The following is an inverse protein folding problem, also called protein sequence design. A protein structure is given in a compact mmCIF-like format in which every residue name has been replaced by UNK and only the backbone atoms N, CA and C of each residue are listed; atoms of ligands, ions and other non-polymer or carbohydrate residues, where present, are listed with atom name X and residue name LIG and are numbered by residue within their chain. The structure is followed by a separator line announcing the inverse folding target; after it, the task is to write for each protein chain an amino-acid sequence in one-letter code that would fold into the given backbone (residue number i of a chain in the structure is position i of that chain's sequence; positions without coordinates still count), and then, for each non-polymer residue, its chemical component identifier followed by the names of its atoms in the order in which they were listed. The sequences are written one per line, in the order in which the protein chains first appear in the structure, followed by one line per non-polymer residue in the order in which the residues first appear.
data_IF_179591281840
#
_entry.id   IF_179591281840
#
_cell.length_a   1.000
_cell.length_b   1.000
_cell.length_c   1.000
_cell.angle_alpha   90.00
_cell.angle_beta   90.00
_cell.angle_gamma   90.00
#
_symmetry.space_group_name_H-M   'P 1'
#
loop_
_entity.id
_entity.type
_entity.pdbx_description
1 polymer ?
#
# COMPACT_ATOMS: atom_id res chain seq x y z
N UNK A 1 -3.74 5.99 -26.32
CA UNK A 1 -4.49 6.38 -25.15
C UNK A 1 -4.98 7.77 -25.19
N UNK A 2 -6.25 8.02 -25.56
CA UNK A 2 -6.68 9.26 -25.16
C UNK A 2 -7.36 9.52 -24.01
N UNK A 3 -6.62 10.06 -22.35
CA UNK A 3 -7.04 10.63 -21.69
C UNK A 3 -8.51 10.97 -21.93
N UNK A 4 -9.31 10.40 -21.03
CA UNK A 4 -10.79 11.13 -20.86
C UNK A 4 -10.99 12.50 -20.50
N UNK A 5 -11.60 13.22 -21.76
CA UNK A 5 -11.19 15.00 -21.88
C UNK A 5 -12.34 15.22 -20.67
N UNK A 6 -12.89 14.58 -19.61
CA UNK A 6 -13.61 14.78 -18.31
C UNK A 6 -12.38 15.49 -17.06
N UNK A 7 -11.24 15.08 -17.23
CA UNK A 7 -10.58 15.56 -16.42
C UNK A 7 -10.07 17.53 -17.04
N UNK A 8 -10.00 18.02 -18.16
CA UNK A 8 -9.97 19.38 -18.07
C UNK A 8 -10.71 20.30 -18.11
N UNK A 9 -12.18 19.90 -17.33
CA UNK A 9 -12.92 20.26 -17.31
C UNK A 9 -12.72 20.69 -15.55
N UNK A 10 -13.03 19.57 -15.01
CA UNK A 10 -12.40 19.64 -13.38
C UNK A 10 -11.84 20.51 -12.87
N UNK A 11 -10.15 20.29 -13.66
CA UNK A 11 -9.43 21.17 -13.24
C UNK A 11 -9.56 22.79 -13.56
N UNK A 12 -10.50 22.71 -14.92
CA UNK A 12 -10.92 24.49 -15.38
C UNK A 12 -11.68 24.77 -13.96
N UNK A 13 -13.07 24.36 -13.42
CA UNK A 13 -13.82 24.70 -12.78
C UNK A 13 -13.23 24.52 -11.15
N UNK A 14 -12.11 23.78 -10.97
CA UNK A 14 -11.23 24.13 -9.69
C UNK A 14 -10.97 25.31 -10.00
N UNK A 15 -9.87 25.57 -11.10
CA UNK A 15 -9.23 26.45 -10.93
C UNK A 15 -9.96 28.16 -11.02
N UNK A 16 -11.10 28.22 -11.39
CA UNK A 16 -12.18 29.33 -11.40
C UNK A 16 -12.61 29.44 -9.95
N UNK A 17 -12.70 28.76 -9.53
CA UNK A 17 -13.32 28.54 -7.40
C UNK A 17 -12.33 28.85 -6.74
N UNK A 18 -10.78 28.92 -6.85
CA UNK A 18 -9.63 28.99 -6.33
C UNK A 18 -9.49 30.92 -6.25
N UNK A 19 -9.81 30.89 -7.76
CA UNK A 19 -9.76 32.46 -8.36
C UNK A 19 -10.69 33.35 -7.67
N UNK A 20 -11.77 33.20 -7.29
CA UNK A 20 -12.85 34.28 -6.66
C UNK A 20 -12.18 34.42 -5.39
N UNK A 21 -11.39 33.91 -4.72
CA UNK A 21 -10.97 34.07 -3.72
C UNK A 21 -9.91 35.13 -2.99
N UNK A 22 -9.82 36.19 -2.79
CA UNK A 22 -8.89 36.87 -2.43
C UNK A 22 -7.63 36.66 -2.02
N UNK A 23 -6.38 37.15 -1.83
CA UNK A 23 -5.03 37.07 -1.77
C UNK A 23 -5.33 38.18 -0.61
N UNK A 24 -4.57 37.52 0.95
CA UNK A 24 -4.33 37.99 2.31
C UNK A 24 -3.44 38.94 1.91
N UNK A 25 -3.06 40.06 2.71
CA UNK A 25 -2.30 40.99 3.03
C UNK A 25 -1.28 40.46 3.91
N UNK A 26 -0.61 41.01 4.38
CA UNK A 26 0.75 40.73 5.47
C UNK A 26 0.08 40.74 6.86
N UNK A 27 -0.27 41.70 7.40
CA UNK A 27 -1.23 42.14 8.81
C UNK A 27 -1.93 41.23 8.58
N UNK A 28 -3.27 40.88 7.42
CA UNK A 28 -3.89 39.60 7.90
C UNK A 28 -3.19 38.62 8.13
N UNK A 29 -2.54 37.88 7.30
CA UNK A 29 -1.30 36.66 7.26
C UNK A 29 -1.58 36.60 9.07
N UNK A 30 -0.81 37.61 9.40
CA UNK A 30 -0.07 37.57 11.22
C UNK A 30 -1.49 37.38 11.71
N UNK A 31 -2.66 38.15 12.13
CA UNK A 31 -3.76 37.92 12.17
C UNK A 31 -4.07 36.81 12.67
N UNK A 32 -4.68 36.04 11.27
CA UNK A 32 -5.09 34.83 10.79
C UNK A 32 -3.67 34.17 12.21
N UNK A 33 -2.63 34.07 11.73
CA UNK A 33 -1.91 32.91 12.34
C UNK A 33 -1.92 32.72 13.47
N UNK A 34 -1.98 34.29 14.48
CA UNK A 34 -2.25 34.04 15.97
C UNK A 34 -3.69 33.90 16.26
N UNK A 35 -4.48 33.68 15.48
CA UNK A 35 -5.98 33.03 15.95
C UNK A 35 -5.26 31.69 15.77
N UNK A 36 -4.71 30.60 14.62
CA UNK A 36 -4.82 29.33 14.01
C UNK A 36 -3.67 28.76 15.41
N UNK A 37 -2.93 30.17 16.05
CA UNK A 37 -2.17 29.52 17.34
C UNK A 37 -2.70 29.22 18.77
N UNK A 38 -3.97 29.87 18.50
CA UNK A 38 -4.56 30.24 19.95
C UNK A 38 -5.48 28.92 19.59
N UNK A 39 -6.09 28.07 18.88
CA UNK A 39 -6.95 27.32 18.19
C UNK A 39 -5.81 25.72 18.57
N UNK A 40 -4.48 26.23 18.07
CA UNK A 40 -3.49 24.81 18.10
C UNK A 40 -3.42 24.40 19.67
N UNK A 41 -3.30 25.80 20.43
CA UNK A 41 -2.79 25.07 21.80
C UNK A 41 -3.77 24.82 22.49
N UNK A 42 -4.90 25.26 22.35
CA UNK A 42 -6.19 24.58 22.74
C UNK A 42 -6.10 22.95 22.15
N UNK A 43 -5.89 22.69 21.12
CA UNK A 43 -6.11 21.23 20.29
C UNK A 43 -5.33 20.65 21.02
N UNK A 44 -3.62 21.07 21.42
CA UNK A 44 -2.80 19.78 22.31
C UNK A 44 -2.72 19.85 23.70
N UNK A 45 -3.42 20.66 24.17
CA UNK A 45 -3.59 20.82 25.44
C UNK A 45 -5.13 19.68 25.52
N UNK A 46 -5.75 19.53 24.73
CA UNK A 46 -7.35 18.11 25.00
C UNK A 46 -6.26 16.94 24.33
N UNK A 47 -5.15 17.24 23.79
CA UNK A 47 -4.50 15.36 23.08
C UNK A 47 -3.42 15.32 24.65
N UNK A 48 -3.30 16.39 24.68
CA UNK A 48 -2.25 15.60 26.29
C UNK A 48 -2.81 15.33 27.41
N UNK A 49 -4.19 16.48 27.99
CA UNK A 49 -5.25 15.86 28.74
C UNK A 49 -5.97 14.28 28.36
N UNK A 50 -6.26 13.69 27.42
CA UNK A 50 -7.35 12.56 27.36
C UNK A 50 -8.62 13.52 27.08
N UNK A 51 -9.48 12.51 27.17
CA UNK A 51 -10.97 12.31 27.41
C UNK A 51 -11.32 13.34 28.53
N UNK A 52 -11.09 14.74 28.61
CA UNK A 52 -11.82 15.73 29.68
C UNK A 52 -13.21 16.33 28.92
N UNK A 53 -13.67 16.93 30.03
CA UNK A 53 -15.12 17.63 29.68
C UNK A 53 -13.99 19.21 29.55
N UNK A 54 -14.98 19.71 28.52
CA UNK A 54 -14.71 21.36 28.33
C UNK A 54 -14.53 22.00 29.09
N UNK A 55 -15.22 21.76 30.62
CA UNK A 55 -15.28 22.99 31.55
C UNK A 55 -13.57 22.72 32.28
N UNK A 56 -12.81 21.69 32.43
CA UNK A 56 -12.06 21.46 32.84
C UNK A 56 -10.61 21.83 32.02
N UNK A 57 -10.89 21.50 31.05
CA UNK A 57 -10.04 22.55 29.99
C UNK A 57 -9.57 23.80 29.58
N UNK A 58 -10.98 24.42 30.10
CA UNK A 58 -11.26 26.00 30.21
C UNK A 58 -10.31 26.30 31.46
N UNK A 59 -10.55 25.23 32.55
CA UNK A 59 -10.06 25.86 33.71
C UNK A 59 -8.39 25.80 33.65
N UNK A 60 -8.04 24.62 33.15
CA UNK A 60 -6.33 24.52 32.74
C UNK A 60 -5.95 25.73 32.14
N UNK A 61 -6.66 26.13 30.72
CA UNK A 61 -6.71 27.36 30.06
C UNK A 61 -6.71 28.61 30.38
N UNK A 62 -7.33 28.77 31.80
CA UNK A 62 -7.32 29.89 32.75
C UNK A 62 -8.49 30.68 31.99
N UNK A 63 -9.63 30.31 30.86
CA UNK A 63 -10.27 31.00 30.69
C UNK A 63 -11.79 30.33 30.82
N UNK A 64 -13.19 31.21 30.59
CA UNK A 64 -14.27 30.64 30.92
C UNK A 64 -14.59 29.84 29.50
N UNK A 65 -15.20 29.13 29.74
CA UNK A 65 -15.65 27.76 28.53
C UNK A 65 -16.67 28.40 27.43
N UNK A 66 -16.97 29.33 27.36
CA UNK A 66 -17.69 30.52 26.75
C UNK A 66 -16.76 31.22 25.39
N UNK A 67 -15.45 31.21 26.44
CA UNK A 67 -14.24 32.23 25.20
C UNK A 67 -13.67 31.35 24.44
N UNK A 68 -13.46 30.11 25.80
CA UNK A 68 -12.62 29.00 24.92
C UNK A 68 -13.76 28.34 23.53
N UNK A 69 -15.02 27.52 23.47
CA UNK A 69 -15.60 27.74 22.40
C UNK A 69 -15.44 28.65 21.36
N UNK A 70 -15.85 30.06 22.00
CA UNK A 70 -15.61 31.26 20.83
C UNK A 70 -14.02 31.26 20.26
N UNK A 71 -13.09 31.02 20.78
CA UNK A 71 -11.31 31.22 20.46
C UNK A 71 -11.40 29.72 19.10
N UNK A 72 -11.94 28.86 20.18
CA UNK A 72 -12.06 27.20 18.96
C UNK A 72 -12.48 27.37 17.38
N UNK A 73 -14.33 28.08 17.94
CA UNK A 73 -14.78 28.46 16.53
C UNK A 73 -13.81 29.99 15.37
N UNK A 74 -13.58 30.97 16.17
CA UNK A 74 -12.55 31.44 15.34
C UNK A 74 -11.00 31.16 14.49
N UNK A 75 -10.38 30.14 15.93
CA UNK A 75 -9.46 29.46 15.17
C UNK A 75 -9.91 28.83 14.05
N UNK A 76 -10.79 28.09 14.02
CA UNK A 76 -11.35 27.08 12.71
C UNK A 76 -11.63 28.23 11.84
N UNK A 77 -12.50 29.44 11.43
CA UNK A 77 -12.64 30.22 10.44
C UNK A 77 -11.26 30.87 10.15
N UNK A 78 -10.62 31.20 10.86
CA UNK A 78 -9.25 31.92 10.71
C UNK A 78 -8.35 30.71 9.73
N UNK A 79 -8.23 29.32 10.62
CA UNK A 79 -7.29 28.17 9.71
C UNK A 79 -8.15 27.85 7.98
N UNK A 80 -9.37 28.15 7.95
CA UNK A 80 -10.35 27.89 6.71
C UNK A 80 -9.81 28.84 5.84
N UNK A 81 -10.22 30.73 6.26
CA UNK A 81 -10.10 31.14 5.43
C UNK A 81 -8.04 31.78 4.89
N UNK A 82 -7.05 31.18 5.94
CA UNK A 82 -6.08 31.02 5.65
C UNK A 82 -5.43 30.23 4.85
N UNK A 83 -6.36 28.80 4.65
CA UNK A 83 -6.20 28.07 3.56
C UNK A 83 -6.58 28.37 1.98
N UNK A 84 -7.71 28.68 1.99
CA UNK A 84 -8.42 28.96 1.25
C UNK A 84 -7.94 29.96 -0.13
N UNK A 85 -7.39 31.02 1.09
CA UNK A 85 -6.17 32.40 0.29
C UNK A 85 -5.13 32.03 -0.23
N UNK A 86 -4.64 30.37 0.12
CA UNK A 86 -3.58 30.07 -0.83
C UNK A 86 -3.44 28.76 -1.01
N UNK A 87 -4.62 28.32 -1.74
CA UNK A 87 -4.82 27.48 -2.42
C UNK A 87 -3.98 27.49 -4.31
N UNK A 88 -3.91 29.11 -4.15
CA UNK A 88 -3.42 29.10 -5.47
C UNK A 88 -1.99 29.15 -5.67
N UNK A 89 -1.26 28.82 -4.27
CA UNK A 89 0.42 28.53 -4.07
C UNK A 89 0.01 27.37 -4.20
N UNK A 90 -0.36 26.35 -3.85
CA UNK A 90 -0.22 25.28 -4.05
C UNK A 90 -0.61 24.62 -4.88
N UNK A 91 -1.20 25.10 -6.19
CA UNK A 91 -1.64 24.61 -7.53
C UNK A 91 0.19 25.48 -8.26
N UNK A 92 0.89 26.51 -8.22
CA UNK A 92 2.20 26.78 -8.60
C UNK A 92 3.04 25.97 -8.18
N UNK A 93 2.94 25.10 -6.92
CA UNK A 93 3.77 24.42 -6.58
C UNK A 93 3.58 22.85 -7.30
N UNK A 94 2.13 22.42 -7.13
CA UNK A 94 1.97 20.90 -7.64
C UNK A 94 2.10 20.82 -9.29
N UNK A 95 1.99 22.50 -10.14
CA UNK A 95 2.57 22.22 -11.76
C UNK A 95 3.85 21.44 -11.81
N UNK A 96 4.50 21.65 -11.14
CA UNK A 96 6.31 21.09 -11.33
C UNK A 96 5.98 19.80 -11.08
N UNK A 97 5.19 18.84 -10.73
CA UNK A 97 5.25 17.41 -10.28
C UNK A 97 4.41 16.91 -11.37
N UNK A 98 3.45 17.71 -12.33
CA UNK A 98 2.73 17.12 -13.73
C UNK A 98 4.16 15.95 -14.19
N UNK A 99 3.28 14.57 -14.25
CA UNK A 99 3.95 13.89 -15.18
C UNK A 99 4.52 12.83 -14.38
N UNK A 100 4.32 12.48 -13.09
CA UNK A 100 4.46 11.42 -12.09
C UNK A 100 4.01 10.34 -11.88
N UNK A 101 2.99 10.24 -13.08
CA UNK A 101 2.09 9.06 -12.51
C UNK A 101 0.84 9.29 -11.32
N UNK A 102 0.57 10.56 -11.71
CA UNK A 102 -0.60 11.08 -10.92
C UNK A 102 -1.12 11.88 -11.40
N UNK A 103 -2.70 12.01 -11.37
CA UNK A 103 -3.80 13.03 -11.62
C UNK A 103 -2.57 14.48 -11.27
N UNK A 104 -3.11 15.35 -11.82
CA UNK A 104 -2.86 16.82 -11.06
C UNK A 104 -3.90 17.47 -10.18
N UNK A 105 -5.05 17.28 -10.36
CA UNK A 105 -5.73 17.21 -8.96
C UNK A 105 -5.72 16.43 -7.57
N UNK A 106 -5.29 15.40 -7.74
CA UNK A 106 -4.77 14.66 -6.68
C UNK A 106 -3.42 15.25 -6.28
N UNK A 107 -2.71 15.51 -6.99
CA UNK A 107 -1.16 16.24 -6.68
C UNK A 107 -1.70 17.70 -5.75
N UNK A 108 -2.33 18.44 -6.04
CA UNK A 108 -3.04 20.07 -5.39
C UNK A 108 -3.89 19.49 -4.24
N UNK A 109 -4.85 18.12 -4.08
CA UNK A 109 -5.41 17.69 -2.94
C UNK A 109 -4.07 17.13 -1.57
N UNK A 110 -3.35 16.27 -2.21
CA UNK A 110 -2.12 16.13 -1.24
C UNK A 110 -1.68 17.02 -1.03
N UNK A 111 -0.82 18.45 -2.16
CA UNK A 111 -0.07 19.52 -1.58
C UNK A 111 -1.40 20.38 -0.52
N UNK A 112 -2.60 19.97 -0.78
CA UNK A 112 -3.55 21.17 0.27
C UNK A 112 -3.55 20.21 1.52
N UNK A 113 -3.61 19.57 1.72
CA UNK A 113 -3.16 18.58 2.84
C UNK A 113 -2.03 19.25 3.54
N UNK A 114 -1.00 18.87 3.11
CA UNK A 114 0.51 19.77 3.47
C UNK A 114 0.44 21.62 3.46
N UNK A 115 -0.69 22.28 3.02
CA UNK A 115 -0.55 23.60 3.18
C UNK A 115 -1.63 23.59 4.83
N UNK A 116 -2.23 22.82 5.22
CA UNK A 116 -2.99 22.83 6.22
C UNK A 116 -1.93 22.67 7.09
N UNK A 117 -1.45 21.89 7.39
CA UNK A 117 0.10 21.37 8.02
C UNK A 117 0.71 22.39 8.93
N UNK A 118 0.95 23.10 7.15
CA UNK A 118 1.64 24.67 7.13
C UNK A 118 1.10 25.45 7.96
N UNK A 119 -0.18 25.67 7.86
CA UNK A 119 -1.00 26.93 8.26
C UNK A 119 -1.27 26.54 9.92
N UNK A 120 -1.06 25.19 10.38
CA UNK A 120 -1.23 24.64 11.80
C UNK A 120 0.04 25.39 12.48
N UNK A 121 1.41 25.16 11.91
CA UNK A 121 2.72 25.41 12.78
C UNK A 121 3.12 26.97 11.99
N UNK A 122 2.05 27.14 11.65
CA UNK A 122 2.93 28.74 10.94
C UNK A 122 2.92 29.71 12.11
N UNK A 123 4.72 30.03 12.61
CA UNK A 123 4.47 31.26 13.39
C UNK A 123 4.51 32.73 12.86
N UNK A 124 3.71 33.60 13.12
CA UNK A 124 3.83 35.12 12.78
C UNK A 124 4.70 36.03 13.59
N UNK A 125 5.39 35.73 14.74
CA UNK A 125 6.23 36.00 15.23
C UNK A 125 7.32 36.10 15.22
N UNK A 126 7.94 35.47 13.73
CA UNK A 126 9.29 35.30 12.87
C UNK A 126 9.22 36.36 11.76
N UNK A 127 8.28 36.85 11.57
CA UNK A 127 8.42 38.30 10.21
C UNK A 127 8.47 37.66 9.08
N UNK A 128 8.28 36.06 8.90
CA UNK A 128 8.83 36.00 7.44
C UNK A 128 6.96 35.35 6.82
N UNK A 129 7.29 35.99 5.51
CA UNK A 129 5.78 35.88 4.43
C UNK A 129 5.18 33.90 4.81
N UNK A 130 4.22 33.79 4.78
CA UNK A 130 3.16 32.76 5.33
C UNK A 130 3.42 31.97 4.01
N UNK A 131 3.65 32.08 2.70
CA UNK A 131 4.20 31.82 1.76
C UNK A 131 5.61 30.73 1.31
N UNK A 132 6.62 31.84 2.39
CA UNK A 132 7.72 31.24 1.98
C UNK A 132 8.13 29.53 3.52
N UNK A 133 7.01 29.75 4.22
CA UNK A 133 7.16 28.40 5.13
C UNK A 133 6.40 27.28 4.44
N UNK A 134 5.32 27.56 4.02
CA UNK A 134 4.08 27.28 3.06
C UNK A 134 4.42 26.27 2.63
N UNK A 135 5.59 26.91 1.19
CA UNK A 135 5.94 25.86 0.25
C UNK A 135 6.66 24.92 0.69
N UNK A 136 7.54 24.50 2.04
CA UNK A 136 8.53 23.53 2.22
C UNK A 136 7.17 22.42 2.77
N UNK A 137 6.11 22.38 3.16
CA UNK A 137 5.17 22.11 3.90
C UNK A 137 4.23 21.06 2.63
N UNK A 138 3.59 21.89 1.81
CA UNK A 138 3.05 21.99 0.66
C UNK A 138 4.09 20.96 -0.25
N UNK A 139 5.39 21.14 -0.74
CA UNK A 139 6.37 20.20 -1.11
C UNK A 139 6.64 19.23 -0.78
N UNK A 140 6.48 18.97 0.76
CA UNK A 140 6.89 17.70 1.35
C UNK A 140 5.36 16.52 1.19
N UNK A 141 4.22 17.19 1.24
CA UNK A 141 3.09 16.81 1.11
C UNK A 141 3.37 15.85 -0.62
N UNK A 142 2.96 17.16 -1.33
CA UNK A 142 3.07 16.68 -2.94
C UNK A 142 4.48 15.37 -3.09
N UNK A 143 5.84 15.11 -3.14
CA UNK A 143 6.66 14.90 -2.49
C UNK A 143 6.53 12.73 -1.94
N UNK A 144 5.93 13.18 -0.95
CA UNK A 144 5.22 12.21 0.09
C UNK A 144 4.25 11.44 -0.47
N UNK A 145 3.19 12.21 -1.20
CA UNK A 145 2.59 11.57 -2.11
C UNK A 145 2.82 11.02 -2.94
N UNK A 146 3.97 11.19 -3.75
CA UNK A 146 3.86 10.82 -4.98
C UNK A 146 4.98 9.34 -4.84
N UNK A 147 5.69 9.61 -3.74
CA UNK A 147 6.56 7.94 -3.63
C UNK A 147 5.23 7.06 -3.03
N UNK A 148 4.26 7.48 -2.01
CA UNK A 148 3.47 6.37 -1.89
C UNK A 148 2.40 5.94 -2.88
N UNK A 149 2.06 6.59 -3.00
CA UNK A 149 0.77 6.75 -4.41
C UNK A 149 0.55 6.46 -5.65
N UNK A 150 2.07 6.57 -6.12
CA UNK A 150 1.75 6.85 -7.46
C UNK A 150 2.17 5.60 -8.34
N UNK A 151 2.23 4.56 -7.67
CA UNK A 151 2.28 3.01 -8.18
C UNK A 151 1.29 2.27 -7.97
N UNK A 152 0.42 1.43 -9.16
CA UNK A 152 -0.46 0.44 -8.53
C UNK A 152 0.35 -0.38 -7.62
N UNK A 153 1.72 -1.22 -7.30
CA UNK A 153 1.83 -1.79 -6.56
C UNK A 153 2.71 -0.97 -5.67
N UNK A 154 2.35 -0.26 -4.69
CA UNK A 154 2.83 0.39 -3.82
C UNK A 154 4.06 -0.33 -3.02
N UNK A 155 5.60 0.92 -3.05
CA UNK A 155 6.94 0.31 -2.66
C UNK A 155 6.99 1.58 -1.13
N UNK A 156 8.07 0.68 -0.39
CA UNK A 156 8.09 1.49 0.48
C UNK A 156 9.10 2.30 0.25
N UNK A 157 9.10 3.61 1.21
CA UNK A 157 9.89 4.89 0.96
C UNK A 157 11.15 4.56 0.53
N UNK A 158 11.65 3.88 1.67
CA UNK A 158 13.56 3.62 1.43
C UNK A 158 13.74 2.86 -0.44
N UNK A 159 12.36 2.55 -1.06
CA UNK A 159 12.91 1.45 -1.77
C UNK A 159 13.00 2.70 -3.25
N UNK A 160 11.65 3.45 -3.00
CA UNK A 160 11.74 4.90 -3.52
C UNK A 160 12.81 5.20 -3.74
N UNK A 161 13.08 6.04 -2.57
CA UNK A 161 14.53 7.12 -2.69
C UNK A 161 15.76 6.03 -3.33
N UNK A 162 16.01 5.02 -3.23
CA UNK A 162 16.84 4.01 -3.71
C UNK A 162 16.53 3.92 -5.08
N UNK A 163 15.15 4.22 -5.34
CA UNK A 163 15.18 4.05 -6.85
C UNK A 163 15.81 5.94 -7.50
N UNK A 164 15.03 6.44 -6.63
CA UNK A 164 15.40 7.74 -7.06
C UNK A 164 16.89 8.40 -7.29
N UNK A 165 17.87 7.49 -6.74
CA UNK A 165 19.08 7.98 -6.02
C UNK A 165 19.81 6.96 -7.77
N UNK A 166 19.20 5.85 -7.91
CA UNK A 166 19.72 5.34 -8.94
C UNK A 166 19.43 5.71 -10.15
N UNK A 167 18.24 6.59 -10.20
CA UNK A 167 18.19 6.89 -11.77
C UNK A 167 18.73 8.18 -12.05
N UNK A 168 18.91 9.06 -11.04
CA UNK A 168 19.97 10.36 -10.61
C UNK A 168 21.24 9.76 -10.71
N UNK A 169 21.82 8.68 -10.50
CA UNK A 169 22.99 8.15 -10.92
C UNK A 169 23.07 7.36 -12.64
N UNK A 170 22.04 7.20 -12.91
CA UNK A 170 21.80 6.86 -14.87
C UNK A 170 22.41 8.09 -15.35
N UNK A 171 21.43 9.07 -14.58
CA UNK A 171 21.39 10.61 -15.62
C UNK A 171 22.55 11.25 -15.43
N UNK A 172 23.61 11.02 -14.41
CA UNK A 172 24.66 12.00 -14.14
C UNK A 172 25.73 10.95 -14.76
N UNK A 173 26.09 10.21 -14.57
CA UNK A 173 27.23 9.09 -15.55
C UNK A 173 27.18 9.08 -17.33
N UNK A 174 24.96 9.15 -17.17
CA UNK A 174 24.67 8.97 -19.04
C UNK A 174 25.76 10.59 -19.41
N UNK A 175 25.57 11.86 -18.56
CA UNK A 175 25.95 13.05 -19.06
C UNK A 175 27.02 12.76 -19.22
N UNK A 176 28.20 11.84 -18.56
CA UNK A 176 30.04 12.35 -17.83
C UNK A 176 30.36 11.09 -19.27
N UNK A 177 29.42 10.13 -19.41
CA UNK A 177 30.27 8.75 -20.25
C UNK A 177 29.85 9.21 -22.12
N UNK A 178 28.58 10.00 -21.67
CA UNK A 178 28.06 10.01 -23.28
C UNK A 178 27.14 8.79 -23.56
N UNK A 179 26.91 7.37 -22.73
CA UNK A 179 26.48 6.59 -23.44
C UNK A 179 25.41 5.90 -21.75
N UNK A 180 24.86 5.30 -21.63
CA UNK A 180 24.08 4.64 -21.09
C UNK A 180 25.30 3.68 -19.82
N UNK A 181 24.78 4.18 -18.65
CA UNK A 181 25.76 3.61 -17.34
C UNK A 181 25.17 1.74 -17.09
N UNK A 182 26.37 0.84 -17.25
CA UNK A 182 26.56 -0.37 -17.01
C UNK A 182 25.79 -0.81 -15.51
N UNK A 183 26.15 -1.96 -15.27
CA UNK A 183 25.26 -2.22 -13.77
C UNK A 183 26.84 -2.01 -12.90
N UNK A 184 28.00 -2.70 -13.49
CA UNK A 184 28.60 -2.56 -12.69
C UNK A 184 29.62 -0.96 -12.49
N UNK A 185 29.18 -0.03 -13.57
CA UNK A 185 29.45 1.33 -12.89
C UNK A 185 28.24 1.85 -12.00
N UNK A 186 27.55 1.50 -12.10
CA UNK A 186 26.23 1.96 -10.91
C UNK A 186 26.29 1.78 -9.89
N UNK A 187 27.14 0.33 -9.55
CA UNK A 187 27.34 -0.25 -8.31
C UNK A 187 28.47 0.56 -7.55
N UNK A 188 29.43 0.67 -8.24
CA UNK A 188 30.47 1.49 -7.86
C UNK A 188 30.27 2.92 -8.01
N UNK A 189 29.40 3.60 -8.65
CA UNK A 189 28.81 4.73 -8.28
C UNK A 189 28.15 4.80 -6.87
N UNK A 190 27.38 3.96 -6.76
CA UNK A 190 26.41 3.76 -5.70
C UNK A 190 26.74 3.20 -4.02
N UNK A 191 27.53 2.75 -4.17
CA UNK A 191 28.08 1.87 -2.95
C UNK A 191 27.26 0.86 -2.76
N UNK A 192 26.45 0.20 -3.78
CA UNK A 192 25.93 -1.00 -3.58
C UNK A 192 25.98 -2.27 -4.33
N UNK A 193 25.77 -3.35 -4.02
CA UNK A 193 26.25 -4.62 -4.92
C UNK A 193 25.37 -4.84 -6.15
N UNK A 194 25.63 -5.67 -7.22
CA UNK A 194 25.39 -5.44 -8.30
C UNK A 194 23.92 -6.32 -8.80
N UNK A 195 23.71 -7.07 -7.55
CA UNK A 195 22.67 -7.81 -7.24
C UNK A 195 21.53 -6.80 -6.57
N UNK A 196 22.02 -5.95 -5.59
CA UNK A 196 20.66 -5.10 -5.53
C UNK A 196 20.24 -4.08 -6.31
N UNK A 197 21.44 -3.74 -7.02
CA UNK A 197 20.70 -2.98 -8.57
C UNK A 197 20.27 -3.57 -9.34
N UNK A 198 20.22 -5.13 -9.38
CA UNK A 198 19.68 -5.54 -10.09
C UNK A 198 17.79 -5.69 -9.98
N UNK A 199 17.93 -6.09 -8.59
CA UNK A 199 16.90 -6.32 -7.86
C UNK A 199 15.98 -5.01 -7.84
N UNK A 200 16.67 -3.68 -6.98
CA UNK A 200 15.99 -2.23 -7.59
C UNK A 200 15.53 -2.11 -8.51
N UNK A 201 16.40 -2.66 -10.25
CA UNK A 201 15.59 -2.75 -11.38
C UNK A 201 14.42 -3.42 -11.77
N UNK A 202 14.60 -4.44 -11.27
CA UNK A 202 13.53 -5.53 -11.52
C UNK A 202 11.99 -4.87 -10.79
N UNK A 203 12.02 -4.19 -9.68
CA UNK A 203 11.18 -3.48 -9.12
C UNK A 203 10.34 -1.70 -9.22
N UNK A 204 11.68 -1.85 -10.37
CA UNK A 204 11.25 -0.41 -11.17
C UNK A 204 10.16 -0.26 -12.25
N UNK A 205 9.87 -1.63 -12.31
CA UNK A 205 9.21 -2.05 -13.65
C UNK A 205 7.52 -1.89 -13.31
N UNK A 206 6.73 -1.18 -14.37
CA UNK A 206 5.47 -0.67 -13.89
C UNK A 206 4.12 -1.98 -14.76
N UNK A 207 3.64 -2.49 -14.11
CA UNK A 207 2.84 -3.19 -14.27
C UNK A 207 1.84 -3.01 -15.83
N UNK A 208 1.63 -3.14 -16.69
CA UNK A 208 1.08 -2.72 -17.87
C UNK A 208 -0.49 -3.60 -17.88
N UNK A 209 -1.21 -2.84 -18.28
CA UNK A 209 -2.46 -2.98 -18.74
C UNK A 209 -2.99 -3.98 -19.53
N UNK A 210 -3.73 -5.17 -19.03
CA UNK A 210 -4.20 -6.28 -19.84
C UNK A 210 -5.49 -5.69 -20.50
N UNK A 211 -5.75 -4.78 -21.07
CA UNK A 211 -6.64 -3.97 -21.80
C UNK A 211 -6.04 -3.57 -23.54
N UNK A 212 -4.64 -3.51 -23.39
CA UNK A 212 -3.40 -2.96 -24.17
C UNK A 212 -3.68 -3.84 -25.85
N UNK A 213 -4.44 -3.69 -26.67
CA UNK A 213 -4.38 -3.60 -27.93
C UNK A 213 -3.49 -3.81 -29.00
N UNK A 214 -2.78 -5.11 -28.93
CA UNK A 214 -2.06 -6.01 -29.55
C UNK A 214 -2.19 -6.59 -31.55
N UNK A 215 -0.65 -6.00 -32.23
CA UNK A 215 -1.63 -6.37 -33.33
C UNK A 215 -1.37 -5.67 -34.43
N UNK A 216 -1.28 -5.41 -35.72
CA UNK A 216 -1.05 -4.35 -36.55
C UNK A 216 -2.78 -3.99 -36.76
N UNK A 217 -3.60 -4.81 -36.63
CA UNK A 217 -5.03 -4.23 -36.24
C UNK A 217 -5.69 -3.95 -35.05
N UNK A 218 -4.77 -4.20 -33.98
CA UNK A 218 -5.49 -3.80 -32.79
C UNK A 218 -6.63 -4.03 -32.35
N UNK A 219 -7.11 -5.41 -32.87
CA UNK A 219 -8.52 -6.42 -32.69
C UNK A 219 -8.17 -7.64 -31.42
N UNK A 220 -7.15 -7.58 -30.90
CA UNK A 220 -6.44 -8.47 -29.98
C UNK A 220 -5.93 -7.65 -28.51
N UNK A 221 -6.82 -7.97 -27.33
CA UNK A 221 -6.38 -7.39 -25.66
C UNK A 221 -5.23 -8.23 -25.61
N UNK A 222 -4.50 -7.49 -24.80
CA UNK A 222 -3.10 -8.71 -24.14
C UNK A 222 -3.60 -10.03 -23.35
N UNK A 223 -5.08 -9.38 -22.99
CA UNK A 223 -5.31 -10.40 -21.63
C UNK A 223 -6.01 -11.85 -22.86
N UNK A 224 -7.06 -11.64 -23.84
CA UNK A 224 -6.69 -12.92 -24.74
C UNK A 224 -5.95 -13.82 -25.22
N UNK A 225 -4.45 -12.94 -25.13
CA UNK A 225 -3.57 -14.09 -25.16
C UNK A 225 -2.59 -14.82 -23.75
N UNK A 226 -3.15 -14.52 -22.51
CA UNK A 226 -2.91 -15.39 -21.47
C UNK A 226 -3.81 -15.98 -21.36
N UNK A 227 -2.98 -17.85 -21.17
CA UNK A 227 -3.35 -18.95 -20.59
C UNK A 227 -4.21 -18.90 -19.72
N UNK A 228 -5.20 -19.68 -19.23
CA UNK A 228 -5.88 -19.90 -18.11
C UNK A 228 -5.08 -21.11 -17.57
N UNK A 229 -4.68 -20.65 -16.34
CA UNK A 229 -4.08 -21.50 -15.68
C UNK A 229 -5.00 -22.18 -14.49
N UNK A 230 -6.54 -22.50 -14.74
CA UNK A 230 -7.39 -22.64 -14.11
C UNK A 230 -7.32 -24.69 -14.88
N UNK A 231 -7.23 -25.20 -13.62
CA UNK A 231 -7.49 -26.84 -14.30
C UNK A 231 -8.69 -27.10 -14.84
N UNK A 232 -8.53 -27.74 -15.81
CA UNK A 232 -8.87 -28.27 -17.00
C UNK A 232 -10.25 -29.61 -15.96
N UNK A 233 -11.40 -29.27 -16.80
CA UNK A 233 -12.20 -30.01 -15.98
C UNK A 233 -12.20 -31.69 -16.17
N UNK A 234 -11.44 -32.28 -16.82
CA UNK A 234 -10.59 -33.39 -17.13
C UNK A 234 -9.76 -34.25 -15.65
N UNK A 235 -8.86 -32.95 -15.95
CA UNK A 235 -7.61 -33.28 -14.32
C UNK A 235 -8.43 -33.29 -12.98
N UNK A 236 -9.83 -32.01 -12.87
CA UNK A 236 -10.52 -32.34 -11.70
C UNK A 236 -11.32 -33.53 -11.36
N UNK A 237 -11.98 -34.01 -12.53
CA UNK A 237 -12.42 -35.05 -12.35
C UNK A 237 -10.91 -36.20 -12.44
N UNK A 238 -9.87 -36.75 -12.88
CA UNK A 238 -9.16 -37.48 -12.53
C UNK A 238 -8.57 -36.72 -11.10
N UNK A 239 -8.76 -36.49 -10.46
CA UNK A 239 -7.89 -35.84 -9.27
C UNK A 239 -9.45 -36.19 -8.42
N UNK A 240 -10.67 -36.22 -8.61
CA UNK A 240 -11.65 -36.51 -7.93
C UNK A 240 -11.61 -38.23 -7.96
N UNK A 241 -11.61 -38.80 -9.05
CA UNK A 241 -11.70 -40.46 -9.30
C UNK A 241 -10.50 -41.08 -7.98
N UNK A 242 -8.53 -40.63 -8.12
CA UNK A 242 -7.92 -40.87 -7.22
C UNK A 242 -8.12 -40.76 -5.97
N UNK A 243 -8.91 -39.59 -5.57
CA UNK A 243 -9.45 -39.27 -4.22
C UNK A 243 -10.41 -39.96 -3.64
N UNK A 244 -11.12 -40.82 -4.75
CA UNK A 244 -12.18 -42.00 -4.14
C UNK A 244 -11.51 -43.51 -4.23
N UNK A 245 -10.96 -43.51 -4.84
CA UNK A 245 -10.01 -44.90 -5.35
C UNK A 245 -9.16 -45.26 -4.07
N UNK A 246 -8.77 -43.91 -3.77
CA UNK A 246 -7.58 -44.02 -2.35
C UNK A 246 -8.78 -44.19 -1.03
N UNK A 247 -9.39 -43.39 -1.05
CA UNK A 247 -10.75 -43.90 0.06
C UNK A 247 -11.08 -45.06 0.14
N UNK A 248 -11.83 -45.90 -1.07
CA UNK A 248 -11.45 -46.86 -1.24
C UNK A 248 -10.71 -48.17 -1.26
N UNK A 249 -9.52 -47.76 -1.06
CA UNK A 249 -8.67 -48.61 -0.65
C UNK A 249 -8.41 -48.46 0.71
N UNK A 250 -8.49 -47.52 1.08
CA UNK A 250 -8.17 -47.21 3.22
C UNK A 250 -9.48 -48.00 3.69
N UNK A 251 -10.73 -48.30 2.93
CA UNK A 251 -11.78 -48.80 3.78
C UNK A 251 -11.27 -50.27 3.79
N UNK A 252 -10.70 -50.99 2.66
CA UNK A 252 -10.51 -52.57 3.21
C UNK A 252 -9.08 -52.90 3.91
N UNK A 253 -8.28 -51.83 4.39
CA UNK A 253 -7.77 -51.94 5.50
C UNK A 253 -8.42 -51.85 6.29
N UNK A 254 -7.96 -53.07 7.79
CA UNK A 254 -8.33 -53.09 9.26
C UNK A 254 -8.48 -51.72 9.38
N UNK A 255 -9.52 -51.95 10.42
CA UNK A 255 -9.77 -50.44 11.03
C UNK A 255 -8.89 -49.85 12.09
N UNK A 256 -8.35 -50.60 12.58
CA UNK A 256 -6.99 -49.46 13.38
C UNK A 256 -6.15 -48.68 12.49
N UNK A 257 -5.61 -49.69 11.27
CA UNK A 257 -4.97 -49.38 9.97
C UNK A 257 -5.47 -48.31 9.40
N UNK A 258 -6.92 -47.98 9.11
CA UNK A 258 -7.57 -47.03 7.88
C UNK A 258 -7.49 -45.99 9.28
N UNK A 259 -8.07 -45.79 10.69
CA UNK A 259 -7.70 -44.65 11.82
C UNK A 259 -6.51 -44.13 11.35
N UNK A 260 -4.89 -44.97 11.40
CA UNK A 260 -4.07 -44.58 11.58
C UNK A 260 -3.34 -43.69 9.92
N UNK A 261 -4.08 -43.94 9.26
CA UNK A 261 -4.06 -43.60 7.67
C UNK A 261 -4.82 -42.33 7.63
N UNK A 262 -5.48 -42.21 7.76
CA UNK A 262 -6.93 -41.30 7.50
C UNK A 262 -6.26 -40.23 8.92
N UNK A 263 -5.48 -40.35 9.92
CA UNK A 263 -5.24 -39.22 10.53
C UNK A 263 -3.72 -38.76 10.43
N UNK A 264 -3.12 -39.72 9.56
CA UNK A 264 -1.83 -39.64 9.62
C UNK A 264 -1.74 -38.36 8.16
N UNK A 265 -2.05 -38.74 6.76
CA UNK A 265 -2.55 -37.88 6.06
C UNK A 265 -3.69 -37.03 5.62
N UNK A 266 -4.72 -36.75 7.11
CA UNK A 266 -5.74 -36.16 6.87
C UNK A 266 -7.02 -36.43 5.35
N UNK A 267 -6.78 -38.07 5.33
CA UNK A 267 -7.83 -38.38 4.59
C UNK A 267 -8.95 -39.24 5.32
N UNK A 268 -10.21 -38.61 5.43
CA UNK A 268 -11.36 -38.66 6.06
C UNK A 268 -11.93 -37.72 6.02
N UNK A 269 -13.08 -38.11 6.34
CA UNK A 269 -14.33 -37.36 6.24
C UNK A 269 -14.36 -36.03 8.15
N UNK A 270 -13.60 -36.82 8.60
CA UNK A 270 -13.57 -35.85 9.91
C UNK A 270 -12.16 -35.87 10.54
N UNK A 271 -11.61 -35.45 9.17
CA UNK A 271 -10.00 -35.00 9.58
C UNK A 271 -9.30 -34.37 8.72
N UNK A 272 -9.26 -33.42 8.58
CA UNK A 272 -9.31 -31.93 7.47
C UNK A 272 -7.43 -31.79 7.72
N UNK A 273 -6.36 -32.17 9.20
CA UNK A 273 -5.33 -31.66 8.84
C UNK A 273 -4.28 -33.01 9.05
N UNK A 274 -3.04 -33.45 8.51
CA UNK A 274 -2.11 -34.21 8.29
C UNK A 274 -1.62 -34.37 10.17
N UNK A 275 -1.87 -35.32 11.00
CA UNK A 275 -1.47 -35.17 12.25
C UNK A 275 -0.05 -36.33 12.68
N UNK A 276 0.41 -35.67 13.48
CA UNK A 276 2.04 -36.49 13.78
C UNK A 276 1.56 -37.75 14.38
N UNK A 277 2.62 -38.24 14.34
CA UNK A 277 2.61 -39.84 15.18
C UNK A 277 2.17 -40.22 16.31
N UNK A 278 2.64 -38.65 17.49
CA UNK A 278 2.70 -38.65 18.60
C UNK A 278 1.21 -38.11 19.06
N UNK A 279 0.74 -37.37 18.68
CA UNK A 279 -0.98 -37.16 18.40
C UNK A 279 -1.68 -38.17 18.51
N UNK A 280 -1.46 -38.94 17.01
CA UNK A 280 -1.81 -40.23 16.70
C UNK A 280 -2.38 -40.81 17.72
N UNK A 281 -0.75 -41.37 19.00
CA UNK A 281 -0.87 -41.66 19.96
C UNK A 281 -1.79 -41.50 20.73
N UNK A 282 -1.75 -40.30 20.83
CA UNK A 282 -2.47 -40.11 22.35
C UNK A 282 -4.35 -40.11 21.87
N UNK A 283 -4.51 -39.70 20.57
CA UNK A 283 -6.04 -39.90 19.89
C UNK A 283 -6.00 -41.37 20.49
N UNK A 284 -5.68 -42.64 20.09
CA UNK A 284 -5.68 -43.97 20.04
C UNK A 284 -5.04 -44.81 21.07
N UNK A 285 -4.65 -43.85 22.24
CA UNK A 285 -4.27 -44.77 23.33
C UNK A 285 -2.71 -45.62 22.87
N UNK A 286 -1.99 -45.03 22.29
CA UNK A 286 -1.50 -46.47 21.41
C UNK A 286 0.13 -45.45 22.11
N UNK A 287 1.10 -46.60 22.33
CA UNK A 287 2.63 -46.05 21.65
C UNK A 287 2.91 -45.36 20.80
N UNK A 288 3.40 -44.79 20.28
CA UNK A 288 4.34 -43.74 18.93
C UNK A 288 4.85 -45.35 17.97
N UNK A 289 5.91 -46.25 18.57
CA UNK A 289 6.24 -47.62 17.91
C UNK A 289 5.15 -48.10 17.51
N UNK A 290 4.23 -48.17 18.16
CA UNK A 290 3.04 -48.90 17.98
C UNK A 290 1.86 -48.49 16.47
N UNK A 291 1.77 -47.12 16.37
CA UNK A 291 1.22 -46.27 15.46
C UNK A 291 2.01 -45.90 14.28
N UNK A 292 3.97 -46.35 14.40
CA UNK A 292 4.47 -46.65 13.14
C UNK A 292 4.43 -47.97 12.51
N UNK A 293 4.12 -48.71 13.40
CA UNK A 293 4.32 -50.27 13.14
C UNK A 293 3.04 -50.27 12.14
N UNK A 294 2.06 -49.39 12.86
CA UNK A 294 0.84 -49.87 12.23
C UNK A 294 0.59 -49.09 10.46
N UNK A 295 1.33 -47.95 10.65
CA UNK A 295 0.98 -47.23 9.44
C UNK A 295 2.34 -48.23 8.15
N UNK A 296 3.28 -48.82 8.53
CA UNK A 296 4.27 -49.52 7.99
C UNK A 296 3.18 -50.47 7.30
N UNK A 297 2.86 -51.55 8.12
CA UNK A 297 1.66 -52.57 7.62
C UNK A 297 0.71 -51.93 6.82
N UNK A 298 0.22 -51.10 7.12
CA UNK A 298 -0.99 -50.36 5.83
C UNK A 298 -0.59 -50.16 4.86
N UNK A 299 0.43 -49.06 4.67
CA UNK A 299 1.33 -49.11 3.50
C UNK A 299 1.94 -50.09 2.61
N UNK A 300 2.73 -51.20 3.49
CA UNK A 300 2.35 -52.45 2.45
C UNK A 300 1.33 -52.94 2.24
N UNK A 301 0.27 -53.33 2.51
CA UNK A 301 -1.12 -53.37 2.23
C UNK A 301 -1.50 -52.94 0.90
N UNK A 302 -1.42 -51.25 1.37
CA UNK A 302 -1.84 -50.47 0.24
C UNK A 302 -0.61 -50.55 -1.23
N UNK A 303 0.12 -50.74 -0.90
CA UNK A 303 1.43 -50.97 -2.34
C UNK A 303 0.84 -52.22 -2.69
N UNK A 304 0.64 -53.93 -2.30
CA UNK A 304 -0.28 -54.88 -2.89
C UNK A 304 -1.28 -54.42 -3.33
N UNK A 305 -1.74 -54.19 -3.31
CA UNK A 305 -3.71 -53.53 -3.72
C UNK A 305 -3.34 -52.51 -5.05
N UNK A 306 -2.21 -51.62 -5.10
CA UNK A 306 -1.72 -50.06 -5.82
C UNK A 306 -1.70 -50.53 -7.48
N UNK A 307 -2.30 -51.52 -7.37
CA UNK A 307 -2.13 -51.97 -8.98
C UNK A 307 -2.74 -51.81 -9.65
N UNK A 308 -4.24 -51.02 -9.03
CA UNK A 308 -5.21 -50.19 -9.67
C UNK A 308 -4.85 -48.79 -9.99
N UNK A 309 -3.90 -47.95 -9.26
CA UNK A 309 -3.45 -46.53 -9.06
C UNK A 309 -2.77 -46.08 -10.14
N UNK A 310 -1.83 -47.38 -10.81
CA UNK A 310 -0.84 -47.33 -11.46
C UNK A 310 -1.46 -46.92 -13.15
N UNK A 311 -2.46 -47.05 -13.42
CA UNK A 311 -2.69 -46.08 -14.35
C UNK A 311 -3.07 -44.77 -14.43
N UNK A 312 -2.73 -44.47 -13.14
CA UNK A 312 -3.19 -42.92 -13.01
C UNK A 312 -1.92 -42.27 -13.10
N UNK A 313 -0.55 -43.03 -12.83
CA UNK A 313 1.01 -42.45 -12.67
C UNK A 313 1.62 -42.44 -14.16
#
# INVERSE_FOLDING_TARGET
MAQPKISGDSVRAYLRDIGRIPLLEHDEEILLGRKVQQLMKIVELKQELGPIEDEDLAKALGITKKEMKRQLRDGERAKDKMVMANLRLVVSVAKKYTKRNMELLDIIQEGSIGLVRGVEKFDPGRGYKFSTYAYWWIRQGITRAIAEKSRAIRLPIHVTENLNKLKKAQRELSQINGEMPNVFQLSDYLDLTVDEIKDLMCKSRQPTSLEIKIGENRDTALIDLLDDETQLPDTLLETQYIKEDIRALIRNLPEMQAAVISMRFGIGEDVMEPMSMTAIGQVLNMSRDRVRTLEQKALRGLRLESNMISEYL
#
